data_IF_710490639818
#
_entry.id   IF_710490639818
#
_cell.length_a   1.000
_cell.length_b   1.000
_cell.length_c   1.000
_cell.angle_alpha   90.00
_cell.angle_beta   90.00
_cell.angle_gamma   90.00
#
_symmetry.space_group_name_H-M   'P 1'
#
loop_
_entity.id
_entity.type
_entity.pdbx_description
1 polymer ?
#
# COMPACT_ATOMS: atom_id res chain seq x y z
N UNK A 1 45.21 -19.21 -3.31
CA UNK A 1 44.18 -19.34 -4.18
C UNK A 1 43.28 -19.41 -3.15
N UNK A 2 42.24 -18.10 -4.04
CA UNK A 2 40.66 -18.38 -4.47
C UNK A 2 39.82 -18.92 -3.16
N UNK A 3 39.44 -17.83 -1.66
CA UNK A 3 37.86 -17.27 -2.41
C UNK A 3 37.06 -18.18 -2.56
N UNK A 4 35.53 -18.43 -1.01
CA UNK A 4 34.95 -17.89 -1.55
C UNK A 4 34.04 -17.12 -0.01
N UNK A 5 34.09 -16.00 -0.69
CA UNK A 5 32.76 -15.84 0.18
C UNK A 5 31.53 -16.13 -0.22
N UNK A 6 30.78 -16.86 0.80
CA UNK A 6 29.21 -17.14 0.39
C UNK A 6 28.59 -16.16 1.32
N UNK A 7 27.90 -15.05 -0.25
CA UNK A 7 26.83 -14.28 0.16
C UNK A 7 25.46 -14.99 1.03
N UNK A 8 25.79 -14.44 2.32
CA UNK A 8 24.50 -15.30 3.23
C UNK A 8 24.09 -13.73 2.65
N UNK A 9 23.30 -14.09 1.36
CA UNK A 9 21.90 -13.20 0.95
C UNK A 9 20.76 -12.75 1.88
N UNK A 10 20.40 -11.45 1.84
CA UNK A 10 19.02 -11.36 2.86
C UNK A 10 18.05 -12.35 2.55
N UNK A 11 17.94 -13.43 3.92
CA UNK A 11 16.06 -13.20 3.48
C UNK A 11 15.63 -13.30 4.62
N UNK A 12 15.47 -12.35 5.59
CA UNK A 12 14.62 -11.62 6.25
C UNK A 12 13.40 -11.90 5.41
N UNK A 13 12.47 -11.65 5.87
CA UNK A 13 10.78 -11.88 5.15
C UNK A 13 10.32 -12.48 4.03
N UNK A 14 9.80 -13.60 4.43
CA UNK A 14 8.13 -13.53 4.26
C UNK A 14 7.59 -14.99 4.66
N UNK A 15 6.61 -15.13 5.28
CA UNK A 15 5.99 -16.65 5.82
C UNK A 15 6.08 -16.89 4.23
N UNK A 16 5.94 -18.62 4.39
CA UNK A 16 5.78 -19.17 3.30
C UNK A 16 4.20 -19.19 2.26
N UNK A 17 3.55 -18.81 3.14
CA UNK A 17 2.33 -18.27 2.95
C UNK A 17 2.03 -17.18 2.14
N UNK A 18 2.78 -16.03 2.43
CA UNK A 18 2.69 -14.80 1.89
C UNK A 18 3.86 -14.43 0.38
N UNK A 19 4.50 -15.52 -0.40
CA UNK A 19 5.21 -15.64 -1.29
C UNK A 19 3.84 -16.30 -2.85
N UNK A 20 3.06 -17.25 -1.73
CA UNK A 20 2.34 -17.81 -2.57
C UNK A 20 1.23 -16.59 -3.50
N UNK A 21 1.36 -15.48 -3.31
CA UNK A 21 0.57 -14.50 -3.67
C UNK A 21 0.97 -13.95 -4.74
N UNK A 22 2.33 -14.11 -5.42
CA UNK A 22 2.77 -13.15 -6.40
C UNK A 22 3.07 -13.46 -8.11
N UNK A 23 3.15 -14.92 -7.62
CA UNK A 23 3.76 -16.08 -8.66
C UNK A 23 2.14 -16.55 -8.91
N UNK A 24 1.45 -15.83 -9.78
CA UNK A 24 0.01 -15.99 -9.94
C UNK A 24 0.69 -16.27 -11.74
N UNK A 25 0.35 -17.63 -11.99
CA UNK A 25 0.13 -18.07 -13.43
C UNK A 25 -0.42 -16.90 -14.62
N UNK A 26 0.42 -16.84 -15.66
CA UNK A 26 -0.04 -16.15 -16.65
C UNK A 26 -1.72 -16.74 -17.26
N UNK A 27 -2.07 -17.70 -17.05
CA UNK A 27 -3.40 -17.96 -17.28
C UNK A 27 -4.26 -17.47 -16.26
N UNK A 28 -4.15 -17.56 -15.11
CA UNK A 28 -4.70 -16.79 -13.88
C UNK A 28 -5.07 -14.87 -14.51
N UNK A 29 -3.94 -14.65 -14.32
CA UNK A 29 -3.86 -13.30 -14.86
C UNK A 29 -4.91 -13.05 -16.05
N UNK A 30 -4.68 -13.71 -16.67
CA UNK A 30 -5.60 -13.97 -18.12
C UNK A 30 -7.43 -13.82 -17.77
N UNK A 31 -7.87 -14.62 -16.77
CA UNK A 31 -8.62 -15.32 -16.74
C UNK A 31 -9.33 -13.90 -15.18
N UNK A 32 -8.51 -13.65 -14.53
CA UNK A 32 -9.01 -12.25 -14.10
C UNK A 32 -9.32 -11.23 -15.03
N UNK A 33 -8.54 -10.77 -16.02
CA UNK A 33 -8.84 -9.74 -16.60
C UNK A 33 -10.22 -9.45 -17.41
N UNK A 34 -10.62 -11.20 -18.03
CA UNK A 34 -12.00 -11.40 -18.45
C UNK A 34 -13.21 -11.22 -17.14
N UNK A 35 -12.94 -12.07 -16.03
CA UNK A 35 -13.73 -11.63 -14.84
C UNK A 35 -13.94 -10.16 -15.06
N UNK A 36 -13.04 -9.23 -15.10
CA UNK A 36 -12.84 -7.89 -14.97
C UNK A 36 -13.91 -7.01 -15.84
N UNK A 37 -13.63 -7.92 -17.55
CA UNK A 37 -14.76 -7.35 -18.59
C UNK A 37 -15.95 -7.47 -18.47
N UNK A 38 -15.86 -9.13 -17.99
CA UNK A 38 -17.60 -9.06 -18.02
C UNK A 38 -18.46 -8.68 -16.91
N UNK A 39 -17.45 -8.13 -15.31
CA UNK A 39 -18.26 -7.02 -15.02
C UNK A 39 -18.51 -5.92 -15.21
N UNK A 40 -17.71 -5.55 -16.02
CA UNK A 40 -17.96 -4.09 -16.54
C UNK A 40 -18.63 -3.86 -17.25
N UNK A 41 -18.69 -4.75 -18.22
CA UNK A 41 -20.01 -4.74 -19.29
C UNK A 41 -21.17 -5.38 -18.32
N UNK A 42 -21.47 -5.94 -17.41
CA UNK A 42 -22.78 -6.20 -16.55
C UNK A 42 -23.29 -4.91 -15.96
N UNK A 43 -22.05 -4.66 -15.43
CA UNK A 43 -22.41 -2.97 -14.32
C UNK A 43 -23.05 -2.12 -15.74
N UNK A 44 -22.73 -2.13 -16.75
CA UNK A 44 -23.28 -0.63 -17.89
C UNK A 44 -24.47 -1.50 -18.60
N UNK A 45 -24.63 -2.69 -18.56
CA UNK A 45 -25.85 -3.16 -19.09
C UNK A 45 -26.67 -4.22 -18.57
N UNK A 46 -26.51 -4.50 -17.46
CA UNK A 46 -27.21 -5.22 -16.96
C UNK A 46 -28.17 -6.22 -17.32
N UNK A 47 -27.24 -7.32 -18.58
CA UNK A 47 -27.92 -8.06 -19.05
C UNK A 47 -28.02 -9.41 -18.38
N UNK A 48 -28.56 -10.42 -18.27
CA UNK A 48 -28.81 -11.75 -17.86
C UNK A 48 -27.21 -12.69 -18.21
N UNK A 49 -27.09 -13.10 -19.51
CA UNK A 49 -25.97 -13.34 -19.79
C UNK A 49 -24.39 -12.57 -19.92
N UNK A 50 -24.41 -11.31 -19.58
CA UNK A 50 -23.19 -10.93 -18.99
C UNK A 50 -23.26 -11.03 -17.75
N UNK A 51 -24.32 -11.18 -16.88
CA UNK A 51 -24.01 -11.93 -15.04
C UNK A 51 -23.90 -13.53 -15.59
N UNK A 52 -24.30 -13.95 -16.06
CA UNK A 52 -24.24 -15.66 -16.65
C UNK A 52 -22.69 -15.81 -16.43
N UNK A 53 -21.78 -15.09 -17.60
CA UNK A 53 -20.66 -14.93 -18.26
C UNK A 53 -19.63 -14.99 -16.92
N UNK A 54 -19.97 -13.52 -16.24
CA UNK A 54 -19.13 -13.25 -14.95
C UNK A 54 -19.16 -14.17 -14.15
N UNK A 55 -20.42 -14.94 -13.82
CA UNK A 55 -20.42 -16.04 -12.61
C UNK A 55 -19.55 -16.90 -12.64
N UNK A 56 -19.64 -17.81 -14.48
CA UNK A 56 -18.99 -18.83 -14.55
C UNK A 56 -17.84 -18.51 -14.66
N UNK A 57 -17.08 -17.40 -15.03
CA UNK A 57 -15.24 -17.02 -14.73
C UNK A 57 -15.08 -16.88 -13.71
N UNK A 58 -16.21 -16.31 -12.49
CA UNK A 58 -15.55 -16.11 -11.20
C UNK A 58 -15.79 -17.75 -10.40
N UNK A 59 -16.40 -18.35 -11.26
CA UNK A 59 -16.25 -20.29 -10.77
C UNK A 59 -14.97 -20.59 -10.72
N UNK A 60 -14.89 -20.70 -12.37
CA UNK A 60 -13.63 -20.89 -12.84
C UNK A 60 -12.03 -20.63 -12.13
N UNK A 61 -12.47 -19.27 -11.81
CA UNK A 61 -10.96 -18.56 -11.84
C UNK A 61 -11.15 -19.32 -10.19
N UNK A 62 -11.86 -19.41 -9.43
CA UNK A 62 -11.90 -20.10 -7.77
C UNK A 62 -11.29 -21.38 -8.20
N UNK A 63 -11.93 -22.37 -9.13
CA UNK A 63 -11.22 -23.59 -9.24
C UNK A 63 -9.54 -23.69 -9.49
N UNK A 64 -9.93 -22.52 -10.49
CA UNK A 64 -8.01 -22.20 -11.01
C UNK A 64 -7.18 -21.75 -9.80
N UNK A 65 -7.73 -21.06 -8.89
CA UNK A 65 -6.73 -20.96 -8.19
C UNK A 65 -6.65 -21.60 -6.56
N UNK A 66 -7.53 -22.30 -6.58
CA UNK A 66 -7.57 -23.85 -5.95
C UNK A 66 -6.78 -24.89 -6.27
N UNK A 67 -6.67 -24.97 -7.46
CA UNK A 67 -5.78 -26.25 -8.35
C UNK A 67 -4.21 -25.42 -8.09
N UNK A 68 -3.87 -24.28 -8.35
CA UNK A 68 -3.00 -23.91 -8.50
C UNK A 68 -2.48 -23.48 -7.22
N UNK A 69 -2.80 -24.09 -5.56
CA UNK A 69 -2.68 -23.52 -4.63
C UNK A 69 -2.68 -25.33 -4.37
N UNK A 70 -3.43 -26.27 -4.48
CA UNK A 70 -3.06 -27.90 -3.95
C UNK A 70 -1.43 -28.16 -5.15
N UNK A 71 -1.44 -27.78 -6.28
CA UNK A 71 -0.04 -27.76 -6.73
C UNK A 71 1.14 -27.45 -6.04
N UNK A 72 1.09 -26.40 -5.92
CA UNK A 72 2.00 -25.42 -4.96
C UNK A 72 1.86 -25.96 -3.55
N UNK A 73 1.33 -27.19 -2.81
CA UNK A 73 1.15 -27.33 -1.32
C UNK A 73 1.88 -28.99 -1.84
N UNK A 74 1.19 -29.44 -3.05
CA UNK A 74 1.64 -31.06 -3.38
C UNK A 74 3.23 -31.08 -3.53
N UNK A 75 3.85 -29.76 -4.22
CA UNK A 75 5.12 -29.91 -4.53
C UNK A 75 6.18 -29.19 -3.21
N UNK A 76 5.28 -28.38 -2.86
CA UNK A 76 6.02 -27.95 -1.10
C UNK A 76 6.16 -29.22 0.27
N UNK A 77 5.20 -29.83 0.13
CA UNK A 77 5.42 -31.16 0.94
C UNK A 77 6.20 -32.34 0.64
N UNK A 78 6.29 -32.44 -1.04
CA UNK A 78 7.16 -33.57 -1.59
C UNK A 78 8.43 -33.53 -1.03
N UNK A 79 9.39 -32.04 -0.74
CA UNK A 79 10.43 -31.70 -0.58
C UNK A 79 10.67 -31.55 1.11
N UNK A 80 9.93 -31.97 1.85
CA UNK A 80 9.79 -31.69 3.04
C UNK A 80 11.05 -33.13 3.43
N UNK A 81 11.71 -32.64 4.39
CA UNK A 81 13.10 -33.62 5.33
C UNK A 81 13.21 -32.99 6.23
N UNK A 82 13.71 -33.98 7.21
CA UNK A 82 13.74 -33.52 8.72
C UNK A 82 15.01 -33.24 9.29
N UNK A 83 16.10 -33.84 8.25
CA UNK A 83 17.37 -33.49 8.22
C UNK A 83 17.66 -31.88 7.81
N UNK A 84 17.13 -31.23 7.20
CA UNK A 84 17.38 -30.08 6.81
C UNK A 84 15.68 -28.41 7.34
N UNK A 85 15.47 -29.57 8.67
CA UNK A 85 14.90 -28.30 9.30
C UNK A 85 13.33 -28.07 8.22
N UNK A 86 13.13 -28.35 7.13
CA UNK A 86 12.06 -27.81 6.80
C UNK A 86 11.13 -28.37 6.79
N UNK A 87 10.93 -29.54 7.33
CA UNK A 87 9.38 -29.70 8.29
C UNK A 87 8.94 -29.22 9.26
N UNK A 88 9.95 -28.60 10.14
CA UNK A 88 9.54 -28.02 11.07
C UNK A 88 9.17 -26.30 10.78
N UNK A 89 9.78 -25.48 10.21
CA UNK A 89 9.57 -24.53 9.41
C UNK A 89 8.13 -24.31 8.79
N UNK A 90 7.86 -25.43 7.81
CA UNK A 90 6.11 -25.97 7.27
C UNK A 90 5.19 -26.07 8.77
N UNK A 91 5.47 -26.91 9.98
CA UNK A 91 4.84 -27.05 11.01
C UNK A 91 4.67 -25.20 11.96
N UNK A 92 5.67 -24.62 11.85
CA UNK A 92 5.68 -23.07 12.47
C UNK A 92 4.78 -22.22 11.88
N UNK A 93 4.77 -22.56 10.62
CA UNK A 93 4.24 -21.55 9.42
C UNK A 93 2.34 -22.13 9.54
N UNK A 94 2.09 -23.29 9.79
CA UNK A 94 0.90 -23.86 9.86
C UNK A 94 0.48 -23.63 10.73
N UNK A 95 0.88 -23.65 11.89
CA UNK A 95 0.22 -22.92 13.49
C UNK A 95 0.03 -21.94 13.59
N UNK A 96 0.92 -20.41 12.59
CA UNK A 96 0.47 -19.57 12.79
C UNK A 96 0.81 -18.60 13.91
N UNK A 97 1.60 -19.35 14.82
CA UNK A 97 2.54 -18.75 15.92
C UNK A 97 2.88 -17.44 15.61
N UNK A 98 2.37 -16.05 15.81
CA UNK A 98 2.63 -14.43 15.88
C UNK A 98 3.81 -14.72 16.92
N UNK A 99 4.99 -14.56 16.12
CA UNK A 99 6.41 -13.94 17.17
C UNK A 99 5.66 -12.39 17.87
N UNK A 100 5.90 -12.91 19.73
CA UNK A 100 5.07 -11.64 20.22
C UNK A 100 5.88 -10.29 20.13
N UNK A 101 4.88 -9.33 19.83
CA UNK A 101 5.47 -7.98 19.48
C UNK A 101 7.05 -7.48 20.50
N UNK A 102 7.75 -6.81 19.64
CA UNK A 102 9.58 -6.86 20.40
C UNK A 102 8.85 -5.80 21.17
N UNK A 103 10.00 -5.94 22.48
CA UNK A 103 9.25 -5.02 23.40
C UNK A 103 9.78 -3.55 23.53
N UNK A 104 9.17 -2.76 23.63
CA UNK A 104 9.73 -1.42 23.78
C UNK A 104 11.14 -1.03 24.09
N UNK A 105 11.70 -0.29 23.24
CA UNK A 105 12.94 -0.27 23.86
C UNK A 105 13.15 1.48 23.98
N UNK A 106 13.31 2.11 25.49
CA UNK A 106 13.52 3.39 25.74
C UNK A 106 15.22 3.46 25.38
N UNK A 107 15.29 4.80 26.17
CA UNK A 107 16.47 5.49 26.07
C UNK A 107 18.17 4.80 26.68
N UNK A 108 17.27 4.18 27.71
CA UNK A 108 18.32 3.47 28.64
C UNK A 108 18.14 2.03 29.10
N UNK A 109 16.85 1.70 28.72
CA UNK A 109 16.27 0.49 29.21
C UNK A 109 14.91 -0.33 28.76
N UNK A 110 14.77 -1.24 28.84
CA UNK A 110 13.56 -1.92 28.05
C UNK A 110 12.24 -1.71 28.91
N UNK A 111 11.24 -1.29 28.53
CA UNK A 111 10.25 -0.96 28.65
C UNK A 111 9.18 -2.52 29.37
N UNK A 112 9.31 -3.24 30.06
CA UNK A 112 8.51 -4.02 30.77
C UNK A 112 7.21 -3.80 31.27
N UNK A 113 7.45 -3.05 32.48
CA UNK A 113 5.79 -2.17 33.09
C UNK A 113 5.21 -1.96 32.18
N UNK A 114 3.57 -1.79 32.48
CA UNK A 114 2.60 -0.55 31.89
C UNK A 114 3.12 0.35 31.82
N UNK A 115 3.71 1.28 33.31
CA UNK A 115 4.02 2.43 33.54
C UNK A 115 5.42 2.41 33.15
N UNK A 116 6.66 2.01 32.63
CA UNK A 116 7.71 2.36 32.00
C UNK A 116 6.85 2.17 30.76
N UNK A 117 6.44 1.33 30.15
CA UNK A 117 5.79 1.99 28.58
C UNK A 117 5.28 3.40 28.33
N UNK A 118 4.55 3.88 29.45
CA UNK A 118 3.90 5.28 29.17
C UNK A 118 5.14 6.00 29.44
N UNK A 119 5.75 6.20 30.16
CA UNK A 119 7.37 7.10 30.47
C UNK A 119 8.10 6.62 29.28
N UNK A 120 8.28 5.93 28.72
CA UNK A 120 8.97 5.70 27.30
C UNK A 120 8.32 6.43 26.14
N UNK A 121 6.88 6.12 26.34
CA UNK A 121 5.90 6.61 25.21
C UNK A 121 5.67 8.45 25.36
N UNK A 122 5.69 8.80 26.54
CA UNK A 122 5.68 10.15 27.12
C UNK A 122 7.46 11.12 26.72
N UNK A 123 8.39 10.54 27.08
CA UNK A 123 9.78 10.91 26.57
C UNK A 123 10.14 11.50 25.01
N UNK A 124 9.27 9.88 24.23
CA UNK A 124 9.40 9.66 22.65
C UNK A 124 8.57 10.48 21.94
N UNK A 125 7.58 11.10 22.23
CA UNK A 125 6.56 12.10 21.84
C UNK A 125 7.32 13.95 22.66
N UNK A 126 7.41 13.49 23.73
CA UNK A 126 8.26 15.46 24.49
C UNK A 126 9.35 15.45 22.85
N UNK A 127 9.57 14.57 23.04
CA UNK A 127 11.13 14.48 21.42
C UNK A 127 10.72 15.03 20.32
N UNK A 128 9.87 14.24 19.86
CA UNK A 128 9.15 14.10 17.98
C UNK A 128 8.56 15.69 18.33
N UNK A 129 7.75 16.14 19.33
CA UNK A 129 6.81 17.26 18.99
C UNK A 129 7.58 18.84 19.62
N UNK A 130 9.15 18.75 19.68
CA UNK A 130 10.00 19.57 20.04
C UNK A 130 10.16 20.53 18.40
N UNK A 131 9.72 21.96 18.11
CA UNK A 131 10.04 22.27 17.37
C UNK A 131 11.77 21.80 16.56
N UNK A 132 11.66 21.57 15.30
CA UNK A 132 12.99 21.92 14.91
C UNK A 132 13.78 23.08 14.90
N UNK A 133 15.06 23.10 15.67
CA UNK A 133 15.99 23.83 15.69
C UNK A 133 16.15 24.74 14.43
N UNK A 134 15.87 23.31 13.21
CA UNK A 134 16.52 24.25 11.74
C UNK A 134 15.61 25.11 11.17
N UNK A 135 14.72 25.69 12.05
CA UNK A 135 13.66 26.68 11.93
C UNK A 135 13.98 28.15 12.54
N UNK A 136 15.51 28.12 12.66
CA UNK A 136 15.97 29.38 13.05
C UNK A 136 16.12 29.65 11.53
N UNK A 137 15.41 30.06 10.35
CA UNK A 137 15.84 30.69 9.70
C UNK A 137 16.49 31.64 10.21
N UNK A 138 17.95 32.27 9.80
CA UNK A 138 18.23 33.09 10.16
C UNK A 138 17.77 34.83 10.11
N UNK A 139 17.80 35.19 10.93
CA UNK A 139 16.85 37.13 10.83
C UNK A 139 17.50 37.50 9.03
N UNK A 140 18.59 36.92 8.64
CA UNK A 140 19.23 36.96 6.89
C UNK A 140 18.60 36.46 6.23
N UNK A 141 17.99 34.99 6.22
CA UNK A 141 17.37 34.34 4.81
C UNK A 141 16.32 35.34 5.20
N UNK A 142 15.05 35.65 6.86
CA UNK A 142 14.38 36.37 6.41
C UNK A 142 14.04 37.81 5.57
N UNK A 143 15.22 37.83 5.94
CA UNK A 143 15.37 39.40 5.51
C UNK A 143 15.39 39.40 4.19
N UNK A 144 16.61 38.45 3.31
CA UNK A 144 16.59 37.90 2.35
C UNK A 144 15.51 37.66 1.09
N UNK A 145 14.74 36.93 2.21
CA UNK A 145 13.23 36.60 1.48
C UNK A 145 12.48 37.62 1.20
N UNK A 146 12.47 38.70 2.19
CA UNK A 146 11.56 39.96 2.76
C UNK A 146 11.81 41.09 1.58
N UNK A 147 13.35 41.17 1.23
CA UNK A 147 14.46 42.05 0.32
C UNK A 147 13.48 41.23 -1.36
N UNK A 148 13.79 39.79 -1.62
CA UNK A 148 13.33 39.80 -2.64
C UNK A 148 12.20 39.94 -2.94
N UNK A 149 11.11 39.71 -2.21
CA UNK A 149 9.30 40.14 -2.52
C UNK A 149 9.38 41.55 -2.71
N UNK A 150 10.37 42.40 -2.01
CA UNK A 150 10.24 43.77 -2.11
C UNK A 150 10.71 44.14 -3.24
N UNK A 151 12.04 43.92 -3.98
CA UNK A 151 12.67 43.88 -4.88
C UNK A 151 11.87 43.05 -6.50
N UNK A 152 11.26 42.69 -6.16
CA UNK A 152 10.24 41.19 -7.07
C UNK A 152 9.06 41.67 -6.41
N UNK A 153 8.49 42.22 -6.49
CA UNK A 153 6.90 42.52 -6.01
C UNK A 153 5.99 41.24 -6.67
N UNK A 154 5.40 40.38 -6.17
CA UNK A 154 4.76 39.68 -7.10
C UNK A 154 3.87 40.68 -7.74
N UNK A 155 3.48 40.44 -9.37
CA UNK A 155 3.21 41.11 -10.89
C UNK A 155 1.64 40.94 -10.04
N UNK A 156 1.32 42.24 -9.12
CA UNK A 156 0.06 42.78 -9.16
C UNK A 156 -0.09 43.69 -10.59
N UNK A 157 0.10 43.02 -11.77
CA UNK A 157 -0.64 42.97 -13.08
C UNK A 157 -2.42 42.96 -11.75
N UNK A 158 -2.93 44.10 -12.78
CA UNK A 158 -4.15 43.71 -12.90
C UNK A 158 -4.82 42.07 -13.90
N UNK A 159 -4.03 40.95 -13.13
CA UNK A 159 -3.83 40.18 -14.09
C UNK A 159 -5.58 39.82 -14.60
N UNK A 160 -5.73 40.21 -15.46
CA UNK A 160 -7.18 39.53 -16.27
C UNK A 160 -7.40 38.35 -15.76
N UNK A 161 -8.16 37.91 -14.81
CA UNK A 161 -8.45 36.10 -14.52
C UNK A 161 -8.75 35.69 -15.41
N UNK A 162 -8.05 34.51 -15.86
CA UNK A 162 -8.19 34.47 -17.26
C UNK A 162 -9.90 33.90 -17.26
N UNK A 163 -11.01 34.33 -17.87
CA UNK A 163 -12.27 33.32 -17.47
C UNK A 163 -12.07 32.10 -18.04
N UNK A 164 -12.71 31.34 -16.75
CA UNK A 164 -12.60 30.10 -17.07
C UNK A 164 -12.80 29.38 -18.12
N UNK A 165 -11.98 28.65 -18.76
CA UNK A 165 -12.53 27.79 -20.13
C UNK A 165 -13.37 26.50 -19.97
N UNK A 166 -14.55 26.19 -21.01
CA UNK A 166 -15.47 25.21 -20.84
C UNK A 166 -14.75 23.81 -20.64
N UNK A 167 -13.29 23.69 -21.40
CA UNK A 167 -12.83 22.63 -21.52
C UNK A 167 -11.33 22.81 -20.39
N UNK A 168 -11.48 23.40 -19.68
CA UNK A 168 -10.68 23.41 -18.37
C UNK A 168 -11.34 22.76 -17.10
N UNK A 169 -12.68 23.51 -17.10
CA UNK A 169 -14.01 22.60 -16.73
C UNK A 169 -13.99 21.50 -16.57
N UNK A 170 -13.99 20.75 -17.73
CA UNK A 170 -14.32 19.53 -18.72
C UNK A 170 -12.91 18.89 -18.03
N UNK A 171 -12.33 19.30 -17.87
CA UNK A 171 -10.66 18.74 -17.23
C UNK A 171 -11.04 18.05 -16.42
N UNK A 172 -11.36 19.67 -15.67
CA UNK A 172 -11.21 19.07 -13.76
C UNK A 172 -12.57 18.19 -13.36
N UNK A 173 -13.64 18.26 -14.01
CA UNK A 173 -14.20 17.15 -13.60
C UNK A 173 -13.95 15.90 -13.96
N UNK A 174 -13.30 15.54 -14.97
CA UNK A 174 -12.94 14.10 -15.41
C UNK A 174 -11.88 13.70 -14.39
N UNK A 175 -11.48 14.77 -13.74
CA UNK A 175 -10.12 14.42 -12.62
C UNK A 175 -10.64 13.69 -11.21
N UNK A 176 -12.04 14.18 -11.10
CA UNK A 176 -12.88 14.02 -9.86
C UNK A 176 -12.92 12.37 -10.02
N UNK A 177 -12.73 11.70 -8.35
CA UNK A 177 -12.46 11.00 -8.02
C UNK A 177 -14.49 10.28 -7.76
N UNK A 178 -14.55 9.05 -8.27
CA UNK A 178 -16.04 9.02 -8.48
C UNK A 178 -16.34 8.06 -7.03
N UNK A 179 -16.08 8.29 -6.06
CA UNK A 179 -15.83 7.37 -4.67
C UNK A 179 -16.14 8.27 -3.29
N UNK A 180 -15.90 9.61 -3.95
CA UNK A 180 -16.25 10.69 -2.96
C UNK A 180 -17.95 10.98 -2.33
N UNK A 181 -17.78 11.03 -1.03
CA UNK A 181 -18.86 11.38 -0.76
C UNK A 181 -19.61 12.52 -1.14
N UNK A 182 -21.11 12.65 -1.27
CA UNK A 182 -22.06 13.35 -2.07
C UNK A 182 -21.74 15.20 -1.14
N UNK A 183 -21.81 16.14 -1.73
CA UNK A 183 -21.83 17.05 -0.92
C UNK A 183 -22.79 17.70 -0.49
N UNK A 184 -23.40 18.25 0.35
CA UNK A 184 -24.58 19.29 1.12
C UNK A 184 -25.81 19.17 0.35
N UNK A 185 -25.60 19.07 -0.97
CA UNK A 185 -26.19 19.10 -2.40
C UNK A 185 -26.64 17.52 -2.38
N UNK A 186 -26.00 16.85 -2.09
CA UNK A 186 -26.64 15.07 -2.31
C UNK A 186 -25.96 14.89 -3.65
N UNK A 187 -25.55 15.63 -4.70
CA UNK A 187 -24.85 15.17 -6.01
C UNK A 187 -24.06 14.68 -6.08
N UNK A 188 -23.77 13.25 -6.61
CA UNK A 188 -22.17 12.47 -6.53
C UNK A 188 -20.92 13.07 -7.45
N UNK A 189 -20.24 12.83 -7.58
CA UNK A 189 -19.09 12.56 -8.80
C UNK A 189 -19.60 12.05 -10.21
N UNK A 190 -20.15 11.29 -9.89
CA UNK A 190 -20.98 10.25 -11.41
C UNK A 190 -21.62 10.81 -11.91
N UNK A 191 -22.18 12.26 -11.46
CA UNK A 191 -24.05 12.83 -11.87
C UNK A 191 -23.73 13.87 -12.40
N UNK A 192 -22.04 14.58 -12.25
CA UNK A 192 -21.68 15.55 -12.56
C UNK A 192 -20.88 15.19 -14.18
#
# INVERSE_FOLDING_TARGET
>A
MQSTLSSKAAFLNRTPLRCFIYDLLSGIKHSMAEKYRARRQWQKYCTPELLRKYNMLTKLLTTHKSQHRGEKWEAATAHLEDSDNSLWKMAQCLTGRKEPNPPIQGKTHLACSNRDKAEVLADTLETSFKPNQASKLTVEVEQEIAKHYLEHPPETEAATIQECSSDEIRSLIKKLKNCKAPGKDGITNQAI
#
